data_IF_057284200490
#
_entry.id   IF_057284200490
#
_cell.length_a   1.000
_cell.length_b   1.000
_cell.length_c   1.000
_cell.angle_alpha   90.00
_cell.angle_beta   90.00
_cell.angle_gamma   90.00
#
_symmetry.space_group_name_H-M   'P 1'
#
loop_
_entity.id
_entity.type
_entity.pdbx_description
1 polymer ?
#
# COMPACT_ATOMS: atom_id res chain seq x y z
N UNK A 1 23.05 -17.64 1.26
CA UNK A 1 22.80 -17.80 -0.30
C UNK A 1 21.43 -16.57 -0.52
N UNK A 2 21.79 -16.02 -0.98
CA UNK A 2 21.02 -14.31 -0.99
C UNK A 2 20.24 -14.17 -1.84
N UNK A 3 18.54 -14.91 -1.86
CA UNK A 3 18.18 -15.24 -3.36
C UNK A 3 17.91 -13.49 -4.04
N UNK A 4 17.79 -12.59 -3.40
CA UNK A 4 17.88 -11.11 -3.63
C UNK A 4 16.58 -10.52 -3.33
N UNK A 5 15.52 -9.41 -4.06
CA UNK A 5 14.73 -9.17 -3.71
C UNK A 5 13.61 -9.65 -5.24
N UNK A 6 12.22 -9.09 -5.32
CA UNK A 6 11.10 -9.72 -6.01
C UNK A 6 11.75 -8.85 -7.78
N UNK A 7 12.93 -7.85 -8.38
CA UNK A 7 13.22 -8.08 -8.75
C UNK A 7 11.81 -6.77 -9.81
N UNK A 8 11.60 -5.45 -9.05
CA UNK A 8 10.59 -4.68 -9.34
C UNK A 8 11.21 -4.10 -10.90
N UNK A 9 12.56 -3.71 -10.98
CA UNK A 9 12.71 -3.04 -12.12
C UNK A 9 12.35 -3.45 -13.58
N UNK A 10 12.44 -5.15 -13.60
CA UNK A 10 12.17 -5.91 -14.71
C UNK A 10 11.12 -6.77 -14.82
N UNK A 11 10.32 -6.99 -13.50
CA UNK A 11 9.34 -7.39 -13.34
C UNK A 11 7.78 -6.17 -13.61
N UNK A 12 7.71 -5.56 -13.16
CA UNK A 12 6.76 -4.05 -13.22
C UNK A 12 6.51 -3.90 -14.53
N UNK A 13 7.39 -2.91 -15.61
CA UNK A 13 7.17 -3.09 -17.06
C UNK A 13 6.47 -4.32 -17.89
N UNK A 14 7.20 -5.27 -17.81
CA UNK A 14 6.54 -6.65 -18.45
C UNK A 14 5.27 -6.72 -18.03
N UNK A 15 4.99 -6.39 -16.63
CA UNK A 15 3.66 -6.90 -16.10
C UNK A 15 2.93 -5.39 -16.81
N UNK A 16 2.76 -4.39 -17.02
CA UNK A 16 2.66 -2.91 -17.65
C UNK A 16 2.17 -3.52 -18.89
N UNK A 17 3.58 -4.02 -20.12
CA UNK A 17 3.29 -3.97 -21.34
C UNK A 17 2.22 -5.41 -21.74
N UNK A 18 1.88 -6.51 -20.45
CA UNK A 18 0.99 -7.17 -20.70
C UNK A 18 -0.28 -6.99 -20.61
N UNK A 19 -0.73 -5.92 -19.79
CA UNK A 19 -2.21 -5.18 -19.88
C UNK A 19 -1.94 -4.41 -20.93
N UNK A 20 -1.12 -3.44 -21.45
CA UNK A 20 -1.64 -3.00 -22.61
C UNK A 20 -1.76 -3.57 -23.55
N UNK A 21 -1.41 -4.56 -23.61
CA UNK A 21 -1.40 -5.60 -24.78
C UNK A 21 -3.13 -6.15 -25.01
N UNK A 22 -2.99 -6.52 -23.88
CA UNK A 22 -4.37 -6.99 -23.24
C UNK A 22 -5.18 -5.72 -23.89
N UNK A 23 -5.24 -4.42 -23.01
CA UNK A 23 -6.46 -3.50 -23.45
C UNK A 23 -6.23 -3.28 -24.92
N UNK A 24 -5.54 -2.96 -25.66
CA UNK A 24 -5.57 -2.71 -26.93
C UNK A 24 -6.22 -3.89 -27.72
N UNK A 25 -5.72 -5.36 -27.72
CA UNK A 25 -6.42 -6.16 -28.17
C UNK A 25 -7.60 -6.87 -27.76
N UNK A 26 -8.22 -6.31 -26.63
CA UNK A 26 -9.14 -6.67 -26.19
C UNK A 26 -10.48 -6.41 -27.21
N UNK A 27 -10.59 -5.01 -27.66
CA UNK A 27 -11.82 -5.39 -28.65
C UNK A 27 -11.16 -5.55 -30.22
N UNK A 28 -10.13 -5.67 -30.33
CA UNK A 28 -9.85 -6.15 -31.62
C UNK A 28 -9.57 -7.86 -32.00
N UNK A 29 -9.18 -8.40 -31.11
CA UNK A 29 -9.12 -9.90 -31.14
C UNK A 29 -9.05 -10.25 -29.72
N UNK A 30 -10.34 -10.38 -29.34
CA UNK A 30 -10.72 -11.48 -28.35
C UNK A 30 -10.12 -12.53 -27.71
N UNK A 31 -9.44 -13.66 -28.73
CA UNK A 31 -9.33 -14.53 -28.42
C UNK A 31 -7.43 -14.91 -27.87
N UNK A 32 -7.04 -13.53 -27.61
CA UNK A 32 -5.77 -13.25 -27.33
C UNK A 32 -5.76 -13.13 -25.63
N UNK A 33 -7.19 -12.18 -24.67
CA UNK A 33 -7.64 -12.70 -23.56
C UNK A 33 -7.30 -13.92 -23.19
N UNK A 34 -7.87 -15.11 -23.42
CA UNK A 34 -7.78 -16.13 -22.09
C UNK A 34 -6.40 -16.22 -21.84
N UNK A 35 -5.39 -15.90 -22.97
CA UNK A 35 -4.21 -16.20 -22.59
C UNK A 35 -3.39 -15.59 -21.72
N UNK A 36 -3.39 -14.60 -21.90
CA UNK A 36 -3.36 -13.17 -20.67
C UNK A 36 -3.97 -13.76 -19.32
N UNK A 37 -5.32 -14.37 -19.71
CA UNK A 37 -5.39 -14.46 -17.93
C UNK A 37 -5.59 -15.86 -17.56
N UNK A 38 -5.15 -16.84 -18.06
CA UNK A 38 -3.89 -17.38 -17.43
C UNK A 38 -2.81 -17.48 -17.33
N UNK A 39 -1.89 -16.59 -18.24
CA UNK A 39 -0.41 -15.84 -17.36
C UNK A 39 -0.96 -15.36 -16.65
N UNK A 40 -1.67 -14.56 -16.14
CA UNK A 40 -2.06 -13.87 -15.06
C UNK A 40 -2.03 -14.57 -13.66
N UNK A 41 -3.06 -16.07 -13.82
CA UNK A 41 -3.56 -16.74 -12.67
C UNK A 41 -2.06 -17.64 -12.61
N UNK A 42 -1.15 -17.97 -13.51
CA UNK A 42 0.01 -18.87 -12.86
C UNK A 42 1.06 -17.69 -12.49
N UNK A 43 0.98 -16.45 -13.24
CA UNK A 43 2.06 -15.54 -12.19
C UNK A 43 1.88 -15.42 -10.75
N UNK A 44 0.33 -15.00 -11.05
CA UNK A 44 -0.64 -15.05 -9.39
C UNK A 44 0.49 -16.35 -8.20
N UNK A 45 -0.07 -17.26 -8.40
CA UNK A 45 0.54 -18.69 -7.54
C UNK A 45 2.09 -18.73 -7.56
N UNK A 46 2.61 -18.54 -8.61
CA UNK A 46 3.94 -18.49 -8.53
C UNK A 46 4.50 -17.51 -7.70
N UNK A 47 4.62 -16.29 -8.14
CA UNK A 47 4.73 -15.01 -7.19
C UNK A 47 4.17 -15.15 -5.56
N UNK A 48 2.96 -15.57 -5.68
CA UNK A 48 2.25 -15.33 -4.51
C UNK A 48 3.13 -17.04 -3.50
N UNK A 49 3.99 -17.82 -3.85
CA UNK A 49 4.59 -18.74 -3.42
C UNK A 49 5.90 -18.13 -3.12
N UNK A 50 6.84 -17.49 -4.30
CA UNK A 50 8.52 -16.72 -4.44
C UNK A 50 8.18 -15.72 -3.23
N UNK A 51 7.17 -15.12 -2.73
CA UNK A 51 7.07 -13.70 -2.03
C UNK A 51 6.89 -14.86 -0.52
N UNK A 52 6.23 -15.72 -0.11
CA UNK A 52 6.31 -16.43 1.06
C UNK A 52 7.58 -17.33 1.57
N UNK A 53 7.99 -17.89 0.35
CA UNK A 53 8.90 -19.13 0.40
C UNK A 53 11.08 -18.44 0.75
N UNK A 54 10.90 -17.32 -0.56
CA UNK A 54 12.23 -17.16 -0.96
C UNK A 54 12.44 -15.76 -1.01
N UNK A 55 11.50 -14.77 -1.40
CA UNK A 55 12.28 -13.52 -1.94
C UNK A 55 12.26 -12.85 -0.44
N UNK A 56 13.75 -12.45 -0.39
CA UNK A 56 13.69 -11.48 1.11
C UNK A 56 13.81 -9.90 0.42
N UNK A 57 12.75 -8.55 1.16
CA UNK A 57 12.36 -7.29 0.29
C UNK A 57 13.43 -6.54 1.22
N UNK A 58 14.38 -6.13 0.36
CA UNK A 58 15.56 -5.20 0.87
C UNK A 58 14.95 -3.69 1.39
N UNK A 59 13.91 -3.19 1.00
CA UNK A 59 13.27 -2.07 1.13
C UNK A 59 12.08 -2.05 1.72
N UNK A 60 11.60 -1.58 2.55
CA UNK A 60 9.79 -1.54 2.56
C UNK A 60 9.55 -0.15 1.90
N UNK A 61 8.71 -0.36 0.98
CA UNK A 61 8.11 0.86 0.40
C UNK A 61 6.37 1.10 0.50
N UNK A 62 6.08 0.48 1.53
CA UNK A 62 4.24 0.54 2.02
C UNK A 62 3.25 1.61 0.92
N UNK A 63 3.53 0.33 -0.34
CA UNK A 63 3.30 0.74 -1.73
C UNK A 63 2.82 2.40 -2.69
N UNK A 64 4.11 2.60 -1.72
CA UNK A 64 3.94 4.52 -2.50
C UNK A 64 4.27 4.02 -3.74
N UNK A 65 4.69 3.28 -4.84
CA UNK A 65 4.69 3.07 -6.21
C UNK A 65 3.41 3.12 -6.62
N UNK A 66 2.14 2.76 -6.25
CA UNK A 66 0.82 2.58 -6.53
C UNK A 66 0.58 3.76 -7.72
N UNK A 67 0.78 4.79 -7.37
CA UNK A 67 -0.01 6.28 -8.10
C UNK A 67 0.40 6.34 -9.66
N UNK A 68 2.15 5.80 -9.60
CA UNK A 68 3.02 5.44 -10.79
C UNK A 68 2.09 4.34 -11.24
N UNK A 69 2.33 3.26 -11.50
CA UNK A 69 1.14 1.79 -11.83
C UNK A 69 -0.06 2.65 -12.60
N UNK A 70 -0.71 3.22 -11.33
CA UNK A 70 -2.21 3.53 -11.53
C UNK A 70 -2.22 4.61 -12.61
N UNK A 71 -1.30 5.53 -13.13
CA UNK A 71 -1.09 6.11 -14.31
C UNK A 71 -0.65 6.23 -15.28
N UNK A 72 0.40 4.47 -15.50
CA UNK A 72 0.44 3.75 -16.13
C UNK A 72 -0.32 3.15 -17.14
N UNK A 73 -0.94 2.53 -16.35
CA UNK A 73 -2.59 1.69 -16.51
C UNK A 73 -3.44 2.59 -17.05
N UNK A 74 -3.66 3.82 -16.53
CA UNK A 74 -4.88 4.33 -17.16
C UNK A 74 -4.56 5.22 -18.52
N UNK A 75 -2.80 5.67 -19.01
CA UNK A 75 -2.69 6.16 -19.61
C UNK A 75 -2.77 4.76 -21.38
N UNK A 76 -2.09 3.46 -20.62
CA UNK A 76 -2.44 2.18 -21.65
C UNK A 76 -4.34 2.58 -22.12
N UNK A 77 -4.82 2.63 -21.10
CA UNK A 77 -6.19 2.65 -21.39
C UNK A 77 -6.43 3.92 -22.41
N UNK A 78 -6.25 5.13 -22.31
CA UNK A 78 -6.17 6.51 -23.07
C UNK A 78 -5.59 6.13 -24.74
N UNK A 79 -4.57 5.42 -24.76
CA UNK A 79 -4.03 4.54 -25.71
C UNK A 79 -5.28 3.18 -26.18
N UNK A 80 -5.38 2.97 -25.48
CA UNK A 80 -6.14 1.59 -26.47
C UNK A 80 -7.42 2.73 -27.05
N UNK A 81 -8.21 3.30 -26.76
CA UNK A 81 -9.40 4.03 -26.76
C UNK A 81 -9.29 4.75 -28.01
N UNK A 82 -7.69 5.47 -28.19
CA UNK A 82 -7.25 6.22 -29.70
C UNK A 82 -7.02 5.46 -30.48
N UNK A 83 -6.29 4.66 -30.22
CA UNK A 83 -6.21 2.85 -30.90
C UNK A 83 -7.24 2.38 -32.01
N UNK A 84 -8.81 2.30 -31.06
CA UNK A 84 -9.89 1.65 -31.25
C UNK A 84 -10.63 3.41 -32.15
N UNK A 85 -10.28 4.19 -31.67
CA UNK A 85 -10.77 5.12 -32.66
C UNK A 85 -9.73 5.42 -34.01
N UNK A 86 -9.07 5.58 -33.82
CA UNK A 86 -8.34 5.33 -35.57
C UNK A 86 -8.59 4.12 -36.20
N UNK A 87 -8.49 2.70 -35.89
CA UNK A 87 -9.64 2.01 -36.26
C UNK A 87 -10.42 2.14 -37.22
N UNK A 88 -11.74 2.37 -36.26
CA UNK A 88 -13.20 2.33 -36.57
C UNK A 88 -13.09 3.43 -37.51
N UNK A 89 -12.32 4.68 -37.59
CA UNK A 89 -12.17 5.42 -38.62
C UNK A 89 -11.92 5.39 -39.88
N UNK A 90 -11.34 3.74 -40.04
CA UNK A 90 -10.82 3.57 -41.41
C UNK A 90 -12.23 2.44 -42.45
N UNK A 91 -12.95 2.15 -40.86
CA UNK A 91 -13.97 1.80 -41.31
C UNK A 91 -15.14 1.92 -41.83
N UNK A 92 -15.12 3.58 -41.61
CA UNK A 92 -16.52 4.02 -42.26
C UNK A 92 -17.85 3.98 -41.43
N UNK A 93 -17.11 3.54 -39.84
CA UNK A 93 -18.17 3.44 -38.95
C UNK A 93 -18.41 4.94 -38.63
N UNK A 94 -18.99 6.02 -38.99
CA UNK A 94 -18.78 7.25 -38.65
C UNK A 94 -19.90 7.72 -37.10
N UNK A 95 -21.06 6.71 -37.39
CA UNK A 95 -21.56 6.87 -36.06
C UNK A 95 -21.77 6.36 -34.92
N UNK A 96 -20.60 5.56 -34.86
CA UNK A 96 -19.62 5.29 -33.61
C UNK A 96 -18.41 6.58 -33.22
N UNK A 97 -18.07 7.51 -33.80
CA UNK A 97 -17.46 8.33 -33.55
C UNK A 97 -17.67 9.20 -32.57
N UNK A 98 -18.51 9.94 -32.48
CA UNK A 98 -19.10 10.91 -31.23
C UNK A 98 -18.84 10.17 -29.77
N UNK A 99 -19.74 9.08 -29.76
CA UNK A 99 -19.16 7.99 -28.16
C UNK A 99 -17.72 7.74 -28.24
N UNK A 100 -17.13 7.25 -29.06
CA UNK A 100 -15.58 6.84 -28.88
C UNK A 100 -14.83 8.06 -28.48
N UNK A 101 -15.10 9.23 -28.59
CA UNK A 101 -14.16 10.93 -28.72
C UNK A 101 -14.77 11.16 -27.07
N UNK A 102 -15.60 10.88 -26.40
CA UNK A 102 -16.38 11.13 -25.65
C UNK A 102 -15.18 10.19 -24.16
N UNK A 103 -15.09 9.12 -24.65
CA UNK A 103 -14.66 7.65 -23.76
C UNK A 103 -12.79 8.40 -22.97
N UNK A 104 -12.10 8.75 -23.63
CA UNK A 104 -10.57 9.22 -23.00
C UNK A 104 -10.74 11.06 -22.63
N UNK A 105 -11.77 11.45 -22.82
CA UNK A 105 -12.14 12.45 -22.44
C UNK A 105 -12.71 12.22 -20.66
N UNK A 106 -13.64 11.63 -20.83
CA UNK A 106 -14.20 10.78 -19.27
C UNK A 106 -13.00 10.10 -18.63
N UNK A 107 -12.07 9.20 -19.11
CA UNK A 107 -11.27 8.45 -18.63
C UNK A 107 -10.11 9.52 -17.70
N UNK A 108 -9.57 10.47 -18.68
CA UNK A 108 -9.29 11.62 -17.86
C UNK A 108 -9.35 12.39 -17.05
N UNK A 109 -10.54 12.90 -17.22
CA UNK A 109 -11.26 13.17 -15.84
C UNK A 109 -10.98 12.54 -14.50
N UNK A 110 -11.66 11.11 -14.86
CA UNK A 110 -11.35 10.14 -14.07
C UNK A 110 -10.09 10.01 -13.22
N UNK A 111 -8.91 10.09 -14.27
CA UNK A 111 -7.90 9.87 -13.56
C UNK A 111 -7.35 11.33 -12.73
N UNK A 112 -8.03 12.37 -13.15
CA UNK A 112 -7.81 13.76 -12.45
C UNK A 112 -8.60 13.41 -11.14
N UNK A 113 -9.66 12.67 -11.01
CA UNK A 113 -10.44 13.08 -9.83
C UNK A 113 -9.84 12.28 -8.92
N UNK A 114 -8.92 10.70 -9.21
CA UNK A 114 -8.98 9.90 -8.65
C UNK A 114 -6.92 10.41 -8.08
N UNK A 115 -6.50 11.39 -8.71
CA UNK A 115 -5.27 11.82 -8.48
C UNK A 115 -5.15 12.98 -7.28
N UNK A 116 -6.07 14.15 -7.76
CA UNK A 116 -6.63 14.92 -6.30
C UNK A 116 -7.11 14.01 -5.17
N UNK A 117 -8.05 13.14 -5.63
CA UNK A 117 -8.49 12.56 -4.19
C UNK A 117 -8.10 11.17 -3.18
N UNK A 118 -7.12 10.49 -4.13
CA UNK A 118 -6.78 9.36 -3.60
C UNK A 118 -4.70 9.57 -3.22
N UNK A 119 -4.17 10.16 -4.24
CA UNK A 119 -2.48 9.95 -4.56
C UNK A 119 -2.26 11.16 -2.99
N UNK A 120 -3.01 11.96 -2.44
CA UNK A 120 -2.37 12.56 -0.93
C UNK A 120 -1.95 11.67 0.34
N UNK A 121 -2.74 10.28 -0.15
CA UNK A 121 -2.49 9.54 0.84
C UNK A 121 -1.59 8.46 1.26
N UNK A 122 -1.07 8.61 -0.71
CA UNK A 122 0.13 7.88 -1.34
C UNK A 122 1.69 8.74 -0.38
N UNK A 123 1.36 9.96 -0.71
CA UNK A 123 2.36 10.74 -0.73
C UNK A 123 2.53 11.35 0.43
N UNK A 124 1.48 12.02 1.79
CA UNK A 124 1.21 12.49 2.72
C UNK A 124 1.24 11.67 4.20
N UNK A 125 1.82 11.83 5.27
CA UNK A 125 1.55 11.01 6.08
C UNK A 125 0.33 12.10 6.95
N UNK A 126 -1.10 11.46 7.43
CA UNK A 126 -1.82 12.26 7.85
C UNK A 126 -1.34 12.74 9.57
N UNK A 127 -1.53 13.66 10.12
CA UNK A 127 -0.98 14.18 11.39
C UNK A 127 -1.82 13.55 12.46
N UNK A 128 -3.36 12.92 12.03
CA UNK A 128 -3.79 12.65 13.09
C UNK A 128 -3.46 10.82 13.14
N UNK A 129 -3.04 10.45 12.40
CA UNK A 129 -2.51 8.81 12.50
C UNK A 129 -1.12 8.57 12.80
N UNK A 130 -0.14 9.41 12.81
CA UNK A 130 0.99 10.19 13.80
C UNK A 130 1.07 10.46 14.62
N UNK A 131 0.28 11.11 15.30
CA UNK A 131 -0.32 11.10 17.11
C UNK A 131 -0.52 9.97 17.47
N UNK A 132 -1.71 9.40 16.86
CA UNK A 132 -2.43 8.34 17.49
C UNK A 132 -1.72 6.95 17.29
N UNK A 133 -0.57 6.68 16.55
CA UNK A 133 0.74 5.60 16.75
C UNK A 133 1.52 6.53 17.74
N UNK A 134 1.80 7.21 18.00
CA UNK A 134 3.15 7.95 19.27
C UNK A 134 2.32 7.54 20.56
N UNK A 135 0.84 7.85 20.59
CA UNK A 135 -0.02 7.33 21.93
C UNK A 135 0.16 6.11 21.98
N UNK A 136 0.25 5.05 21.48
CA UNK A 136 0.59 3.96 21.48
C UNK A 136 1.18 3.09 21.73
N UNK A 137 2.36 3.43 20.93
CA UNK A 137 3.74 3.37 21.32
C UNK A 137 4.02 4.27 22.38
N UNK A 138 3.54 5.11 23.21
CA UNK A 138 3.99 5.41 24.40
C UNK A 138 3.19 4.77 25.48
N UNK A 139 2.08 4.48 25.25
CA UNK A 139 1.62 3.76 26.16
C UNK A 139 1.91 2.17 26.14
N UNK A 140 2.59 1.41 24.86
CA UNK A 140 3.38 0.27 24.64
C UNK A 140 4.43 0.32 25.51
N UNK A 141 5.15 1.11 25.42
CA UNK A 141 6.25 1.07 26.16
C UNK A 141 6.77 2.59 26.54
N UNK A 142 6.58 2.91 27.57
CA UNK A 142 6.48 4.23 28.37
C UNK A 142 8.13 4.33 28.76
N UNK A 143 9.08 3.77 28.91
CA UNK A 143 10.19 3.05 29.01
C UNK A 143 11.44 3.13 27.82
N UNK A 144 10.44 3.73 26.74
CA UNK A 144 11.82 3.18 25.75
C UNK A 144 12.63 4.67 25.27
N UNK A 145 14.12 3.97 25.38
CA UNK A 145 15.22 5.36 24.84
C UNK A 145 15.45 5.46 23.42
N UNK A 146 14.50 6.40 22.94
CA UNK A 146 14.20 6.85 21.29
C UNK A 146 15.48 7.34 20.85
N UNK A 147 16.27 8.08 21.74
CA UNK A 147 18.01 8.84 22.00
C UNK A 147 18.88 7.68 21.26
N UNK A 148 19.01 6.73 22.25
CA UNK A 148 19.80 5.93 21.86
C UNK A 148 19.70 4.80 20.67
N UNK A 149 18.70 4.56 20.64
CA UNK A 149 17.71 4.34 19.48
C UNK A 149 18.45 4.57 17.89
N UNK A 150 17.87 6.05 17.51
CA UNK A 150 18.14 6.60 16.71
C UNK A 150 19.57 7.30 16.29
N UNK A 151 20.27 7.19 17.39
CA UNK A 151 21.98 7.61 17.53
C UNK A 151 22.56 7.38 16.43
N UNK A 152 22.63 6.38 16.29
CA UNK A 152 23.58 4.97 15.13
C UNK A 152 22.83 4.71 14.42
N UNK A 153 21.63 4.39 14.00
CA UNK A 153 20.80 4.29 12.92
C UNK A 153 21.31 4.63 11.37
N UNK A 154 21.27 5.80 11.12
CA UNK A 154 21.99 6.73 9.70
C UNK A 154 23.44 6.35 9.84
N UNK A 155 24.37 6.01 10.90
CA UNK A 155 25.78 5.99 9.84
C UNK A 155 25.99 5.20 8.90
N UNK A 156 27.33 5.36 8.52
CA UNK A 156 27.42 4.82 6.83
C UNK A 156 28.39 3.67 7.30
N UNK A 157 27.58 2.43 6.73
CA UNK A 157 27.97 0.75 7.11
C UNK A 157 29.71 0.68 7.29
N UNK A 158 30.48 1.72 6.94
CA UNK A 158 32.07 1.05 6.74
C UNK A 158 32.06 1.57 8.40
N UNK A 159 31.59 2.68 9.05
CA UNK A 159 31.63 3.44 10.68
C UNK A 159 30.79 2.33 11.09
N UNK A 160 30.25 1.27 10.92
CA UNK A 160 29.04 0.59 12.58
C UNK A 160 30.34 0.06 12.94
N UNK A 161 30.55 -0.13 14.35
CA UNK A 161 31.45 -1.23 15.12
C UNK A 161 30.69 -2.41 14.95
N UNK A 162 31.87 -3.53 15.34
CA UNK A 162 31.01 -4.88 15.17
C UNK A 162 30.08 -5.53 16.12
N UNK A 163 30.80 -3.98 17.58
CA UNK A 163 29.76 -4.61 18.16
C UNK A 163 28.31 -3.79 18.39
N UNK A 164 27.90 -3.16 17.46
CA UNK A 164 26.54 -2.15 17.31
C UNK A 164 25.48 -3.00 17.19
N UNK A 165 25.87 -4.24 16.00
CA UNK A 165 25.04 -4.78 15.31
C UNK A 165 24.12 -5.99 15.52
N UNK A 166 24.93 -6.45 16.77
CA UNK A 166 24.43 -7.50 18.02
C UNK A 166 23.39 -6.96 18.67
N UNK A 167 23.14 -5.02 19.41
CA UNK A 167 22.50 -5.28 19.79
C UNK A 167 20.82 -4.80 19.20
N UNK A 168 20.73 -4.79 17.71
CA UNK A 168 19.85 -4.13 17.12
C UNK A 168 18.97 -5.50 16.29
N UNK A 169 19.40 -6.52 16.47
CA UNK A 169 18.55 -8.31 16.18
C UNK A 169 17.24 -8.13 16.98
N UNK A 170 16.34 -7.51 16.34
CA UNK A 170 15.03 -7.98 16.36
C UNK A 170 14.63 -8.85 16.12
N UNK A 171 14.83 -10.31 17.19
CA UNK A 171 14.43 -11.48 16.97
C UNK A 171 13.09 -11.28 16.87
N UNK A 172 12.35 -11.70 15.84
CA UNK A 172 10.49 -12.12 15.79
C UNK A 172 10.34 -12.83 16.63
N UNK A 173 10.77 -12.45 18.10
CA UNK A 173 10.04 -13.21 19.28
C UNK A 173 8.60 -12.43 19.37
N UNK A 174 7.85 -13.22 19.06
CA UNK A 174 6.02 -12.85 19.28
C UNK A 174 5.93 -11.75 20.54
N UNK A 175 5.91 -11.02 19.82
CA UNK A 175 5.21 -9.77 20.82
C UNK A 175 4.17 -9.49 21.90
N UNK A 176 3.77 -9.66 23.10
CA UNK A 176 3.05 -9.62 23.78
C UNK A 176 1.81 -9.07 23.50
N UNK A 177 1.16 -8.83 23.10
CA UNK A 177 -0.56 -8.50 22.91
C UNK A 177 -0.82 -7.51 23.98
N UNK A 178 -0.24 -6.22 24.18
CA UNK A 178 -1.07 -5.56 25.15
C UNK A 178 -2.01 -4.91 24.56
N UNK A 179 -3.16 -5.07 24.93
CA UNK A 179 -4.17 -4.33 24.11
C UNK A 179 -4.68 -3.04 24.65
N UNK A 180 -3.89 -2.03 24.28
CA UNK A 180 -4.34 -0.61 24.53
C UNK A 180 -5.80 -0.49 24.02
N UNK A 181 -6.47 -0.47 25.36
CA UNK A 181 -8.12 -0.03 25.18
C UNK A 181 -8.14 1.42 24.14
N UNK A 182 -8.94 1.39 22.90
CA UNK A 182 -8.86 2.50 21.98
C UNK A 182 -10.36 2.58 22.29
N UNK A 183 -10.60 4.30 23.00
CA UNK A 183 -12.35 4.58 23.09
C UNK A 183 -12.50 5.20 21.43
N UNK A 184 -13.09 4.32 20.81
CA UNK A 184 -13.72 4.86 19.72
C UNK A 184 -15.47 5.07 19.55
N UNK A 185 -15.24 6.35 19.62
CA UNK A 185 -16.71 7.50 19.30
C UNK A 185 -17.54 6.41 18.24
N UNK A 186 -18.11 5.39 18.34
CA UNK A 186 -19.28 4.97 17.16
C UNK A 186 -19.77 6.65 16.74
N UNK A 187 -19.52 6.99 15.41
CA UNK A 187 -21.16 7.58 15.34
C UNK A 187 -22.28 7.09 15.24
N UNK A 188 -23.18 7.65 16.24
CA UNK A 188 -24.51 6.92 16.13
C UNK A 188 -25.08 6.90 14.52
N UNK A 189 -25.11 5.50 14.72
CA UNK A 189 -25.84 4.92 13.55
C UNK A 189 -25.96 3.06 13.53
N UNK A 190 -25.90 2.68 14.54
CA UNK A 190 -25.97 1.11 14.75
C UNK A 190 -26.71 0.73 16.02
N UNK A 191 -27.84 0.21 15.49
CA UNK A 191 -29.25 0.09 16.15
C UNK A 191 -29.12 -0.67 17.28
N UNK A 192 -28.07 -1.30 17.78
CA UNK A 192 -27.84 -2.55 18.26
C UNK A 192 -26.64 -1.90 20.01
N UNK A 193 -26.52 -2.00 20.97
CA UNK A 193 -26.14 -2.17 21.88
C UNK A 193 -25.14 -3.41 22.10
N UNK A 194 -23.92 -2.87 22.00
CA UNK A 194 -22.56 -3.90 22.43
C UNK A 194 -22.86 -4.49 23.94
N UNK A 195 -23.34 -5.77 23.95
CA UNK A 195 -23.63 -7.02 25.20
C UNK A 195 -22.31 -7.36 25.35
N UNK A 196 -21.76 -6.40 25.77
CA UNK A 196 -20.39 -6.87 27.15
C UNK A 196 -19.85 -5.45 28.43
N UNK A 197 -20.62 -6.30 28.97
CA UNK A 197 -20.63 -4.77 30.54
C UNK A 197 -19.45 -6.79 31.34
N UNK A 198 -18.81 -6.12 31.67
CA UNK A 198 -18.18 -6.42 32.68
C UNK A 198 -16.86 -7.38 32.42
N UNK A 199 -15.68 -6.80 32.51
CA UNK A 199 -14.38 -6.59 33.41
C UNK A 199 -13.47 -5.60 33.67
N UNK A 200 -13.17 -5.83 34.72
CA UNK A 200 -12.68 -4.39 35.36
C UNK A 200 -11.33 -3.59 34.67
N UNK A 201 -11.87 -2.02 35.25
CA UNK A 201 -10.83 -0.94 34.71
C UNK A 201 -9.31 -1.23 35.63
N UNK A 202 -8.62 -1.20 35.50
CA UNK A 202 -7.18 -1.31 35.95
C UNK A 202 -6.95 0.45 36.42
N UNK A 203 -7.01 0.37 38.08
CA UNK A 203 -7.27 1.71 38.60
C UNK A 203 -5.86 2.56 38.68
N UNK A 204 -5.87 3.43 38.18
CA UNK A 204 -4.68 4.80 38.04
C UNK A 204 -3.77 4.37 39.51
N UNK A 205 -2.80 4.51 39.89
CA UNK A 205 -2.38 4.71 40.79
C UNK A 205 -2.14 6.20 41.22
N UNK A 206 -2.90 6.50 42.75
CA UNK A 206 -3.19 7.75 43.37
C UNK A 206 -1.69 8.35 43.82
N UNK A 207 -1.17 9.52 43.42
CA UNK A 207 -0.23 10.46 43.82
C UNK A 207 -0.46 11.18 44.69
N UNK A 208 0.07 10.28 46.07
CA UNK A 208 0.18 10.79 47.32
C UNK A 208 1.03 12.49 47.25
N UNK A 209 0.39 13.18 47.63
CA UNK A 209 0.89 14.53 47.56
C UNK A 209 1.00 14.71 49.13
N UNK A 210 2.09 14.70 49.51
CA UNK A 210 2.75 14.85 50.82
C UNK A 210 2.75 16.43 50.95
N UNK A 211 2.04 17.26 51.92
CA UNK A 211 2.19 18.39 52.24
C UNK A 211 1.22 18.63 53.52
N UNK A 212 2.32 18.67 54.87
CA UNK A 212 1.94 19.53 56.09
C UNK A 212 0.98 19.14 57.21
N UNK A 213 1.30 18.28 58.45
CA UNK A 213 2.30 19.78 59.92
C UNK A 213 2.89 19.08 60.10
#
# INVERSE_FOLDING_TARGET
MDPGSIGFDSNEPQIQLYFLLGLVYAVVTPFLLPFILIFFGFAYLVYRHQIINVYNQEYESAAAFWPSVHGRIITALIVSQLLLLGLLSTKGAGQSTPVLLVLPVVTFYFHKYCKNRYEPTFVKCPLQEAMKKDTLERARDPGFDLKGYLMNAYIHPVFKSDDDDEKFSIADEPEPEVLVATKRQSRRNTPVPSKYNGSESPSLPEIVNDQRL
#
